data_IF_446359845153
#
_entry.id   IF_446359845153
#
_cell.length_a   1.000
_cell.length_b   1.000
_cell.length_c   1.000
_cell.angle_alpha   90.00
_cell.angle_beta   90.00
_cell.angle_gamma   90.00
#
_symmetry.space_group_name_H-M   'P 1'
#
loop_
_entity.id
_entity.type
_entity.pdbx_description
1 polymer ?
#
# COMPACT_ATOMS: atom_id res chain seq x y z
N UNK A 1 -9.32 8.89 24.37
CA UNK A 1 -10.19 8.75 23.71
C UNK A 1 -9.15 9.57 22.48
N UNK A 2 -8.47 8.99 21.48
CA UNK A 2 -7.58 9.73 20.81
C UNK A 2 -8.58 10.55 19.79
N UNK A 3 -8.11 12.03 18.61
CA UNK A 3 -8.46 12.64 17.69
C UNK A 3 -7.86 11.79 16.81
N UNK A 4 -7.93 11.01 15.53
CA UNK A 4 -7.44 10.41 14.35
C UNK A 4 -8.04 11.08 13.18
N UNK A 5 -7.21 11.65 12.45
CA UNK A 5 -7.56 12.04 11.32
C UNK A 5 -7.18 11.13 10.11
N UNK A 6 -8.05 11.00 9.19
CA UNK A 6 -7.28 10.14 7.81
C UNK A 6 -7.59 10.87 6.78
N UNK A 7 -6.60 11.39 6.14
CA UNK A 7 -6.16 12.18 4.69
C UNK A 7 -6.28 11.24 3.52
N UNK A 8 -7.25 11.36 3.22
CA UNK A 8 -7.97 10.15 1.92
C UNK A 8 -9.35 9.69 2.43
N UNK A 9 -10.12 9.55 1.65
CA UNK A 9 -11.52 8.66 1.94
C UNK A 9 -11.52 7.25 0.25
N UNK A 10 -10.46 7.22 0.22
CA UNK A 10 -10.57 5.60 -0.61
C UNK A 10 -10.80 4.40 0.07
N UNK A 11 -11.24 3.39 -0.60
CA UNK A 11 -12.03 2.29 -0.17
C UNK A 11 -10.89 1.84 1.25
N UNK A 12 -9.41 2.06 0.94
CA UNK A 12 -8.69 1.66 1.99
C UNK A 12 -8.48 2.27 2.91
N UNK A 13 -8.83 3.61 2.96
CA UNK A 13 -8.98 4.88 4.04
C UNK A 13 -9.65 4.86 4.61
N UNK A 14 -10.90 4.64 3.98
CA UNK A 14 -12.59 4.75 4.89
C UNK A 14 -12.39 3.10 5.45
N UNK A 15 -11.98 1.88 4.99
CA UNK A 15 -12.09 0.52 6.04
C UNK A 15 -10.62 1.24 7.06
N UNK A 16 -9.99 1.48 6.94
CA UNK A 16 -8.70 1.69 8.28
C UNK A 16 -9.26 2.96 9.09
N UNK A 17 -10.13 3.98 8.83
CA UNK A 17 -11.12 5.17 9.64
C UNK A 17 -11.92 4.35 10.17
N UNK A 18 -12.74 3.44 9.61
CA UNK A 18 -13.60 2.34 10.26
C UNK A 18 -13.12 1.44 11.20
N UNK A 19 -11.54 1.04 11.42
CA UNK A 19 -11.02 -0.22 12.25
C UNK A 19 -10.52 1.35 13.43
N UNK A 20 -10.21 2.51 13.11
CA UNK A 20 -9.79 3.34 14.31
C UNK A 20 -11.28 3.67 14.92
N UNK A 21 -12.13 3.92 14.36
CA UNK A 21 -13.24 4.63 15.10
C UNK A 21 -14.33 3.49 16.06
N UNK A 22 -13.68 1.82 15.21
CA UNK A 22 -14.21 0.68 16.39
C UNK A 22 -13.27 0.71 17.51
N UNK A 23 -11.96 0.88 17.21
CA UNK A 23 -11.10 1.20 18.33
C UNK A 23 -11.37 2.04 19.30
N UNK A 24 -12.22 2.98 19.57
CA UNK A 24 -13.17 3.63 19.87
C UNK A 24 -12.36 5.28 19.61
N UNK A 25 -12.05 5.74 18.71
CA UNK A 25 -11.34 7.17 18.47
C UNK A 25 -12.15 7.76 18.06
N UNK A 26 -11.89 9.25 17.88
CA UNK A 26 -12.89 10.19 16.98
C UNK A 26 -12.12 9.98 16.05
N UNK A 27 -12.73 9.89 14.44
CA UNK A 27 -12.26 9.84 13.35
C UNK A 27 -12.74 10.87 12.49
N UNK A 28 -11.70 11.72 11.96
CA UNK A 28 -12.12 12.51 10.93
C UNK A 28 -11.56 12.34 9.65
N UNK A 29 -12.43 12.02 8.77
CA UNK A 29 -12.09 11.90 6.97
C UNK A 29 -11.79 13.00 6.78
N UNK A 30 -10.90 12.93 5.90
CA UNK A 30 -10.42 14.49 4.69
C UNK A 30 -10.57 13.77 3.27
N UNK A 31 -11.56 14.28 2.82
CA UNK A 31 -11.76 13.73 1.54
C UNK A 31 -11.87 15.42 0.39
N UNK A 32 -11.70 15.34 -0.96
CA UNK A 32 -11.62 16.18 -1.77
C UNK A 32 -12.96 16.16 -2.86
N UNK A 33 -13.39 15.26 -2.74
CA UNK A 33 -15.44 14.75 -3.29
C UNK A 33 -16.26 15.20 -2.08
N UNK A 34 -17.14 16.27 -2.76
CA UNK A 34 -18.15 16.72 -2.02
C UNK A 34 -18.69 15.20 -1.35
N UNK A 35 -19.29 15.00 -1.96
CA UNK A 35 -19.86 13.70 -2.35
C UNK A 35 -19.46 12.16 -0.97
N UNK A 36 -18.34 12.54 -0.90
CA UNK A 36 -18.18 11.48 -0.10
C UNK A 36 -17.93 12.12 0.97
N UNK A 37 -17.63 13.36 1.45
CA UNK A 37 -18.03 14.07 2.53
C UNK A 37 -18.91 14.44 3.51
N UNK A 38 -19.94 14.95 2.38
CA UNK A 38 -21.83 14.28 2.56
C UNK A 38 -21.99 13.20 3.35
N UNK A 39 -21.73 12.08 2.36
CA UNK A 39 -22.03 10.26 2.37
C UNK A 39 -21.52 10.46 3.97
N UNK A 40 -20.21 10.84 4.24
CA UNK A 40 -19.62 9.99 5.71
C UNK A 40 -20.01 10.64 6.60
N UNK A 41 -20.34 12.21 6.21
CA UNK A 41 -20.41 12.84 7.73
C UNK A 41 -22.03 12.79 8.04
N UNK A 42 -23.13 12.69 6.69
CA UNK A 42 -24.27 12.86 7.57
C UNK A 42 -25.01 11.54 7.11
N UNK A 43 -24.53 10.90 6.26
CA UNK A 43 -25.29 9.63 5.82
C UNK A 43 -24.87 8.15 6.80
N UNK A 44 -23.18 8.52 7.31
CA UNK A 44 -22.55 7.22 7.97
C UNK A 44 -22.58 6.52 6.84
N UNK A 45 -22.12 6.80 5.40
CA UNK A 45 -21.71 5.97 4.10
C UNK A 45 -20.99 6.69 3.44
N UNK A 46 -19.78 5.55 2.55
CA UNK A 46 -19.05 5.86 1.60
C UNK A 46 -19.40 4.79 0.65
N UNK A 47 -20.40 5.57 -0.22
CA UNK A 47 -21.01 4.62 -1.36
C UNK A 47 -20.27 4.07 -2.57
N UNK A 48 -19.45 5.53 -2.28
CA UNK A 48 -18.19 5.21 -4.13
C UNK A 48 -17.20 4.84 -4.30
N UNK A 49 -16.61 4.82 -2.69
CA UNK A 49 -15.38 4.12 -2.81
C UNK A 49 -15.08 2.52 -1.77
N UNK A 50 -16.74 1.96 -0.94
CA UNK A 50 -16.81 1.29 -0.19
C UNK A 50 -18.07 0.75 0.21
N UNK A 51 -18.86 0.28 -1.31
CA UNK A 51 -20.24 0.46 -0.94
C UNK A 51 -20.68 -0.96 -0.41
N UNK A 52 -19.68 -1.48 -0.26
CA UNK A 52 -20.12 -2.98 0.64
C UNK A 52 -20.68 -2.30 2.10
N UNK A 53 -20.11 -1.36 2.74
CA UNK A 53 -20.53 -0.97 4.04
C UNK A 53 -21.36 -0.32 4.10
N UNK A 54 -22.67 -0.60 4.97
CA UNK A 54 -23.83 0.15 4.63
C UNK A 54 -23.96 0.79 5.81
N UNK A 55 -23.61 1.19 6.90
CA UNK A 55 -23.17 2.10 7.84
C UNK A 55 -21.35 1.92 8.61
N UNK A 56 -21.20 3.15 8.50
CA UNK A 56 -20.07 4.01 9.33
C UNK A 56 -20.12 4.12 10.53
N UNK A 57 -19.50 3.65 11.63
CA UNK A 57 -19.33 4.37 12.93
C UNK A 57 -20.10 5.71 13.20
N UNK A 58 -20.67 6.23 14.57
CA UNK A 58 -21.10 6.98 14.39
C UNK A 58 -19.97 8.43 14.99
N UNK A 59 -18.93 7.71 15.48
CA UNK A 59 -17.51 8.37 15.76
C UNK A 59 -16.23 8.79 14.51
N UNK A 60 -17.05 8.37 13.23
CA UNK A 60 -16.53 8.50 12.29
C UNK A 60 -17.17 9.89 11.66
N UNK A 61 -16.52 11.24 11.10
CA UNK A 61 -17.61 12.25 10.55
C UNK A 61 -16.20 12.69 9.46
N UNK A 62 -16.71 13.82 8.75
CA UNK A 62 -15.81 13.93 7.07
C UNK A 62 -16.02 15.66 6.92
N UNK A 63 -14.83 16.10 6.50
CA UNK A 63 -14.81 17.22 6.32
C UNK A 63 -13.81 17.70 4.47
N UNK A 64 -14.36 18.50 3.47
CA UNK A 64 -13.22 19.14 2.54
C UNK A 64 -12.45 20.14 3.31
N UNK A 65 -12.22 20.78 4.38
CA UNK A 65 -11.63 21.74 4.75
C UNK A 65 -10.26 21.13 5.24
N UNK A 66 -9.32 21.70 4.81
CA UNK A 66 -7.68 20.74 5.67
C UNK A 66 -7.34 21.41 6.74
N UNK A 67 -7.17 22.56 7.30
CA UNK A 67 -7.38 23.22 8.67
C UNK A 67 -8.17 22.38 9.39
N UNK A 68 -9.54 22.01 9.62
CA UNK A 68 -10.93 21.71 10.28
C UNK A 68 -10.34 20.10 10.33
N UNK A 69 -9.66 19.72 9.31
CA UNK A 69 -9.03 18.01 9.55
C UNK A 69 -8.13 18.07 10.26
N UNK A 70 -7.31 18.72 10.60
CA UNK A 70 -5.97 18.04 11.04
C UNK A 70 -5.72 19.20 12.62
N UNK A 71 -7.04 19.91 12.83
CA UNK A 71 -6.75 21.02 13.75
C UNK A 71 -6.28 20.92 15.20
N UNK A 72 -7.07 18.88 15.58
CA UNK A 72 -7.24 18.45 16.79
C UNK A 72 -6.66 17.51 16.82
N UNK A 73 -6.02 16.98 15.91
CA UNK A 73 -5.48 15.23 15.34
C UNK A 73 -4.19 14.97 16.51
N UNK A 74 -4.24 14.12 16.98
CA UNK A 74 -3.51 13.30 18.10
C UNK A 74 -2.43 12.65 16.48
N UNK A 75 -3.52 11.78 15.56
CA UNK A 75 -2.71 10.96 14.75
C UNK A 75 -3.28 11.20 13.33
N UNK A 76 -2.41 11.42 12.43
CA UNK A 76 -2.99 11.67 11.38
C UNK A 76 -2.14 10.15 10.35
N UNK A 77 -3.19 9.80 9.79
CA UNK A 77 -3.60 8.86 8.71
C UNK A 77 -3.17 9.11 7.43
N UNK A 78 -2.19 8.96 6.23
CA UNK A 78 -2.07 9.18 5.25
C UNK A 78 -2.52 8.41 4.33
N UNK A 79 -3.42 8.16 3.58
CA UNK A 79 -3.93 7.20 2.83
C UNK A 79 -4.77 7.56 1.45
N UNK A 80 -3.88 8.41 0.70
CA UNK A 80 -3.57 8.97 -0.89
C UNK A 80 -2.96 8.44 -1.51
N UNK A 81 -3.24 8.55 -2.94
CA UNK A 81 -2.35 7.51 -3.73
C UNK A 81 -1.38 7.92 -4.00
N UNK A 82 0.21 6.86 -3.86
CA UNK A 82 1.77 7.33 -3.96
C UNK A 82 1.87 8.58 -4.43
N UNK A 83 1.55 8.66 -5.95
CA UNK A 83 2.26 9.75 -6.72
C UNK A 83 1.32 10.69 -6.69
N UNK A 84 0.42 11.05 -5.96
CA UNK A 84 -0.08 12.25 -5.29
C UNK A 84 0.33 12.56 -4.04
N UNK A 85 0.95 12.17 -3.51
CA UNK A 85 1.21 12.50 -1.96
C UNK A 85 2.24 13.76 -1.92
N UNK A 86 3.26 13.65 -2.55
CA UNK A 86 3.42 15.34 -2.11
C UNK A 86 3.01 16.29 -2.17
N UNK A 87 2.07 16.37 -3.57
CA UNK A 87 1.43 17.52 -4.09
C UNK A 87 0.48 17.90 -3.06
N UNK A 88 -0.18 16.84 -2.79
CA UNK A 88 -1.30 16.40 -1.84
C UNK A 88 -0.90 17.16 -0.53
N UNK A 89 0.30 16.33 0.15
CA UNK A 89 0.61 16.88 1.33
C UNK A 89 1.45 18.10 1.65
N UNK A 90 1.85 18.70 0.77
CA UNK A 90 2.44 20.23 0.80
C UNK A 90 1.26 21.22 1.36
N UNK A 91 -0.02 20.57 0.83
CA UNK A 91 -1.36 21.97 1.65
C UNK A 91 -1.51 21.62 2.87
N UNK A 92 -0.25 20.72 3.45
CA UNK A 92 -1.35 20.38 5.27
C UNK A 92 0.42 20.89 5.80
N UNK A 93 1.36 21.19 5.33
CA UNK A 93 2.74 21.54 5.94
C UNK A 93 2.33 22.16 7.04
N UNK A 94 1.71 23.29 7.08
CA UNK A 94 1.44 24.24 7.98
C UNK A 94 0.43 24.34 8.83
N UNK A 95 -0.29 23.33 8.81
CA UNK A 95 -1.52 23.19 9.47
C UNK A 95 -1.35 21.82 10.56
N UNK A 96 -0.78 20.84 10.21
CA UNK A 96 -0.18 19.86 11.07
C UNK A 96 0.16 19.96 12.01
N UNK A 97 -0.43 19.65 13.19
CA UNK A 97 0.00 19.90 14.87
C UNK A 97 1.60 19.59 14.85
N UNK A 98 2.21 19.92 15.99
CA UNK A 98 3.44 19.59 15.97
C UNK A 98 3.81 18.87 17.27
N UNK A 99 2.94 18.16 17.48
CA UNK A 99 2.71 16.76 18.22
C UNK A 99 2.43 15.62 17.76
N UNK A 100 1.42 15.95 16.90
CA UNK A 100 0.75 15.23 15.77
C UNK A 100 1.73 13.66 15.34
N UNK A 101 1.73 12.58 15.40
CA UNK A 101 2.35 11.63 14.64
C UNK A 101 1.54 11.35 13.65
N UNK A 102 2.68 11.27 12.63
CA UNK A 102 2.06 11.29 11.08
C UNK A 102 2.47 9.82 10.65
N UNK A 103 1.39 8.80 10.51
CA UNK A 103 1.33 7.34 9.55
C UNK A 103 0.84 6.85 8.44
N UNK A 104 1.30 6.43 7.58
CA UNK A 104 1.32 6.26 6.17
C UNK A 104 1.03 4.76 6.24
N UNK A 105 -0.18 5.03 5.06
CA UNK A 105 -1.08 3.47 4.57
C UNK A 105 -0.56 3.21 3.22
N UNK A 106 0.33 4.14 2.59
CA UNK A 106 0.21 4.20 1.13
C UNK A 106 1.45 2.75 0.80
N UNK A 107 1.37 2.65 -0.69
CA UNK A 107 2.42 1.69 -0.89
C UNK A 107 3.00 2.21 -2.24
N UNK A 108 4.45 1.81 -2.54
CA UNK A 108 4.98 2.40 -3.67
C UNK A 108 6.31 3.39 -3.33
N UNK A 109 6.76 3.45 -4.54
CA UNK A 109 7.72 4.52 -4.94
C UNK A 109 7.49 5.80 -5.84
N UNK A 110 8.00 6.73 -5.41
CA UNK A 110 7.40 8.28 -6.40
C UNK A 110 8.27 7.60 -7.32
N UNK A 111 7.38 7.81 -8.61
CA UNK A 111 8.27 7.98 -10.12
C UNK A 111 8.96 8.98 -9.92
N UNK A 112 8.78 10.42 -10.03
CA UNK A 112 9.93 11.47 -10.21
C UNK A 112 11.20 11.35 -9.48
N UNK A 113 11.55 10.82 -8.53
CA UNK A 113 11.88 10.52 -7.55
C UNK A 113 12.89 9.49 -7.09
N UNK A 114 12.19 8.31 -7.37
CA UNK A 114 12.50 6.87 -6.69
C UNK A 114 12.48 7.20 -5.07
N UNK A 115 11.78 8.03 -4.59
CA UNK A 115 12.04 7.38 -3.05
C UNK A 115 10.69 6.85 -2.30
N UNK A 116 10.70 6.32 -1.29
CA UNK A 116 10.07 5.59 -0.56
C UNK A 116 9.04 6.40 0.09
N UNK A 117 7.64 5.97 0.36
CA UNK A 117 6.45 7.12 0.78
C UNK A 117 7.08 7.73 2.41
N UNK A 118 7.81 6.75 2.92
CA UNK A 118 8.77 7.43 4.21
C UNK A 118 9.15 8.77 3.91
N UNK A 119 10.38 8.56 2.66
CA UNK A 119 11.13 9.53 2.43
C UNK A 119 10.22 11.04 1.90
N UNK A 120 9.00 10.39 1.09
CA UNK A 120 8.32 11.82 0.20
C UNK A 120 7.60 12.48 1.57
N UNK A 121 6.96 11.89 2.81
CA UNK A 121 6.10 12.00 3.77
C UNK A 121 6.87 13.14 4.25
N UNK A 122 8.19 12.62 5.38
CA UNK A 122 8.72 13.38 6.16
C UNK A 122 9.73 14.53 5.12
N UNK A 123 9.52 14.04 3.93
CA UNK A 123 10.74 16.07 3.11
C UNK A 123 9.46 16.68 3.12
N UNK A 124 8.35 16.31 2.80
CA UNK A 124 6.98 17.13 2.40
C UNK A 124 6.66 18.07 3.51
N UNK A 125 6.22 17.23 4.68
CA UNK A 125 6.23 18.05 5.61
C UNK A 125 7.01 18.38 7.10
N UNK A 126 8.16 18.12 6.24
CA UNK A 126 9.16 18.79 7.29
C UNK A 126 8.95 18.04 8.80
N UNK A 127 8.98 16.53 8.64
CA UNK A 127 8.82 16.02 9.75
C UNK A 127 10.05 14.93 10.09
N UNK A 128 10.24 14.69 11.88
CA UNK A 128 11.15 13.99 11.83
C UNK A 128 11.05 12.82 11.81
N UNK A 129 12.27 11.72 11.81
CA UNK A 129 11.74 10.19 11.59
C UNK A 129 10.85 9.74 13.11
N UNK A 130 11.21 9.92 14.26
CA UNK A 130 10.56 9.55 15.15
C UNK A 130 8.90 10.17 14.87
N UNK A 131 8.57 10.39 14.56
CA UNK A 131 7.07 11.61 14.24
C UNK A 131 6.65 10.55 13.02
N UNK A 132 7.28 9.42 12.29
CA UNK A 132 6.90 9.08 11.24
C UNK A 132 6.46 7.43 11.13
N UNK A 133 5.37 6.99 11.04
CA UNK A 133 4.57 5.85 10.95
C UNK A 133 4.84 5.13 9.70
N UNK A 134 5.19 4.03 9.34
CA UNK A 134 4.73 3.41 8.56
C UNK A 134 3.80 2.07 8.43
N UNK A 135 2.24 1.70 7.96
CA UNK A 135 1.71 0.37 8.55
C UNK A 135 1.61 -0.24 6.74
N UNK A 136 1.92 -1.22 7.13
CA UNK A 136 1.61 -2.29 6.28
C UNK A 136 1.29 -4.06 6.67
N UNK A 137 0.51 -4.62 5.98
CA UNK A 137 0.74 -6.02 6.41
C UNK A 137 -0.61 -6.65 5.21
N UNK A 138 -1.01 -7.95 5.47
CA UNK A 138 -2.21 -8.69 4.69
C UNK A 138 -3.52 -7.70 4.61
N UNK A 139 -3.62 -6.44 3.83
CA UNK A 139 -5.14 -5.58 4.73
C UNK A 139 -5.93 -5.31 3.26
N UNK A 140 -6.22 -6.24 2.88
CA UNK A 140 -7.61 -6.49 1.67
C UNK A 140 -8.76 -5.59 2.18
N UNK A 141 -8.85 -4.10 2.07
CA UNK A 141 -9.96 -3.36 2.62
C UNK A 141 -11.59 -3.89 2.65
N UNK A 142 -12.10 -4.78 1.65
CA UNK A 142 -13.26 -4.82 1.81
C UNK A 142 -13.28 -6.22 2.89
N UNK A 143 -12.43 -7.21 3.07
CA UNK A 143 -12.47 -7.81 4.53
C UNK A 143 -12.30 -7.27 5.10
N UNK A 144 -11.40 -6.36 5.83
CA UNK A 144 -11.11 -5.37 7.27
C UNK A 144 -12.43 -4.87 7.10
N UNK A 145 -13.35 -3.97 6.30
CA UNK A 145 -14.07 -3.47 6.54
C UNK A 145 -15.69 -4.40 6.99
N UNK A 146 -15.62 -5.72 6.49
CA UNK A 146 -16.40 -6.67 6.85
C UNK A 146 -16.16 -7.26 8.06
N UNK A 147 -14.96 -6.57 8.69
CA UNK A 147 -14.58 -7.05 10.34
C UNK A 147 -14.26 -7.98 10.30
N UNK A 148 -13.59 -9.27 9.32
CA UNK A 148 -12.89 -10.40 9.32
C UNK A 148 -11.64 -9.97 9.80
N UNK A 149 -11.05 -11.34 10.79
CA UNK A 149 -9.78 -10.87 11.41
C UNK A 149 -8.37 -11.18 10.51
N UNK A 150 -7.70 -10.01 10.79
CA UNK A 150 -6.43 -9.46 9.94
C UNK A 150 -5.51 -8.82 11.01
N UNK A 151 -4.28 -8.83 10.35
CA UNK A 151 -3.60 -8.27 11.48
C UNK A 151 -2.25 -7.51 10.44
N UNK A 152 -1.69 -6.51 10.52
CA UNK A 152 -0.82 -5.39 9.89
C UNK A 152 0.53 -5.29 11.08
N UNK A 153 1.17 -4.81 10.41
CA UNK A 153 2.75 -3.91 10.93
C UNK A 153 2.73 -2.57 11.16
N UNK A 154 3.29 -1.62 12.66
CA UNK A 154 3.45 -0.56 12.37
C UNK A 154 4.79 -0.09 12.84
N UNK A 155 5.59 0.75 11.92
CA UNK A 155 7.14 0.58 12.07
C UNK A 155 7.11 2.22 12.37
N UNK A 156 8.05 2.61 13.44
CA UNK A 156 8.25 3.84 13.35
C UNK A 156 9.92 3.50 13.95
N UNK A 157 10.85 4.51 13.98
CA UNK A 157 12.48 4.29 14.54
C UNK A 157 12.30 5.07 15.90
N UNK A 158 10.83 5.19 16.01
CA UNK A 158 10.95 5.22 18.40
C UNK A 158 9.66 4.15 17.95
N UNK A 159 10.13 2.99 19.30
CA UNK A 159 8.95 2.07 19.23
C UNK A 159 7.89 2.44 20.14
N UNK A 160 8.27 3.60 21.16
CA UNK A 160 6.69 4.00 21.89
C UNK A 160 6.17 4.30 21.09
N UNK A 161 6.14 5.42 19.68
CA UNK A 161 5.47 5.77 18.68
C UNK A 161 4.66 5.25 17.74
N UNK A 162 5.89 3.92 17.38
CA UNK A 162 4.94 2.76 16.81
C UNK A 162 3.37 1.73 17.69
N UNK A 163 4.03 2.16 19.19
CA UNK A 163 3.07 1.36 19.80
C UNK A 163 1.62 2.21 19.79
N UNK A 164 1.64 3.42 20.35
CA UNK A 164 0.63 4.44 20.26
C UNK A 164 0.29 4.33 18.67
N UNK A 165 0.47 4.57 17.75
CA UNK A 165 -0.43 4.27 16.78
C UNK A 165 -1.24 3.07 16.20
N UNK A 166 -0.23 2.15 16.86
CA UNK A 166 -0.72 0.48 17.11
C UNK A 166 -2.58 0.01 18.09
N UNK A 167 -1.83 0.54 18.89
CA UNK A 167 -2.97 0.61 19.97
C UNK A 167 -4.29 1.39 19.35
N UNK A 168 -4.15 2.96 18.56
CA UNK A 168 -5.29 3.19 18.25
C UNK A 168 -5.89 2.60 17.24
N UNK A 169 -5.82 1.69 16.57
CA UNK A 169 -5.96 0.54 15.28
C UNK A 169 -6.24 -0.81 16.54
N UNK A 170 -5.73 -1.10 17.05
CA UNK A 170 -6.62 -2.63 17.53
C UNK A 170 -7.71 -2.25 18.01
N UNK A 171 -8.22 -3.83 17.59
CA UNK A 171 -9.91 -4.07 17.80
C UNK A 171 -9.95 -5.64 18.36
N UNK A 172 -11.07 -6.53 17.93
CA UNK A 172 -11.24 -7.58 18.56
C UNK A 172 -10.84 -8.73 17.05
N UNK A 173 -10.70 -7.66 15.87
CA UNK A 173 -10.68 -8.41 14.38
C UNK A 173 -8.84 -7.53 13.93
N UNK A 174 -8.17 -6.24 14.70
CA UNK A 174 -7.31 -5.83 13.42
C UNK A 174 -6.45 -6.24 14.69
N UNK A 175 -5.49 -6.95 14.81
CA UNK A 175 -4.38 -6.98 15.43
C UNK A 175 -3.05 -5.97 14.45
N UNK A 176 -2.58 -4.91 15.23
CA UNK A 176 -1.09 -4.82 15.13
C UNK A 176 -0.02 -5.46 15.37
N UNK A 177 1.11 -5.29 14.96
CA UNK A 177 2.50 -5.96 15.65
C UNK A 177 3.58 -4.58 15.28
N UNK A 178 4.47 -4.10 16.51
CA UNK A 178 5.68 -2.87 16.01
C UNK A 178 6.66 -3.53 15.62
N UNK A 179 7.44 -2.57 14.92
CA UNK A 179 8.34 -2.41 14.23
C UNK A 179 9.31 -1.41 14.84
N UNK A 180 10.85 -1.25 14.31
CA UNK A 180 11.55 -0.26 14.33
C UNK A 180 12.22 0.04 12.65
N UNK A 181 11.86 -1.25 11.87
CA UNK A 181 12.12 -1.29 10.49
C UNK A 181 11.17 -0.53 9.41
N UNK A 182 11.38 0.92 9.28
CA UNK A 182 10.24 1.62 8.69
C UNK A 182 10.74 1.43 7.01
N UNK A 183 12.50 1.21 6.63
CA UNK A 183 12.78 1.45 5.50
C UNK A 183 12.08 -0.28 5.16
N UNK A 184 12.17 -1.87 5.87
CA UNK A 184 12.04 -2.92 5.43
C UNK A 184 10.32 -2.60 5.22
N UNK A 185 9.51 -2.47 5.96
CA UNK A 185 8.03 -2.29 5.79
C UNK A 185 7.57 -1.40 4.09
N UNK A 186 8.22 -0.42 4.06
CA UNK A 186 8.22 0.50 3.11
C UNK A 186 8.34 -0.52 1.88
N UNK A 187 9.61 -1.20 1.62
CA UNK A 187 9.83 -1.70 0.71
C UNK A 187 9.01 -3.20 0.23
N UNK A 188 8.53 -3.92 1.80
CA UNK A 188 7.07 -4.80 1.48
C UNK A 188 6.42 -4.25 0.75
N UNK A 189 5.43 -3.02 1.11
CA UNK A 189 4.81 -2.81 0.87
C UNK A 189 4.27 -2.42 -0.86
N UNK A 190 5.83 -1.79 -0.99
CA UNK A 190 5.85 -1.36 -2.42
C UNK A 190 6.17 -2.35 -3.21
N UNK A 191 7.26 -3.55 -3.62
CA UNK A 191 7.53 -4.22 -4.60
C UNK A 191 6.77 -5.53 -4.91
N UNK A 192 5.93 -6.00 -3.74
CA UNK A 192 5.54 -7.08 -3.74
C UNK A 192 4.12 -6.58 -4.78
N UNK A 193 3.79 -5.24 -4.76
CA UNK A 193 2.99 -5.29 -5.85
C UNK A 193 2.94 -5.54 -7.14
N UNK A 194 4.31 -5.31 -7.64
CA UNK A 194 4.81 -5.83 -9.13
C UNK A 194 4.79 -7.51 -9.22
N UNK A 195 4.92 -8.24 -8.13
CA UNK A 195 4.47 -9.54 -8.28
C UNK A 195 3.62 -10.33 -8.46
N UNK A 196 2.45 -9.22 -7.97
CA UNK A 196 0.93 -9.39 -7.98
C UNK A 196 0.52 -9.17 -9.32
N UNK A 197 1.58 -8.17 -10.22
CA UNK A 197 0.85 -8.25 -11.43
C UNK A 197 1.49 -9.23 -12.04
N UNK A 198 2.61 -9.84 -11.97
CA UNK A 198 2.77 -10.94 -12.79
C UNK A 198 2.18 -12.02 -12.58
N UNK A 199 1.76 -12.29 -11.26
CA UNK A 199 1.23 -13.58 -10.94
C UNK A 199 -0.33 -13.57 -11.18
N UNK A 200 -1.09 -12.01 -11.71
CA UNK A 200 -1.98 -11.73 -12.22
C UNK A 200 -2.13 -12.36 -13.88
N UNK A 201 -0.78 -11.71 -14.22
CA UNK A 201 -0.67 -12.28 -15.98
C UNK A 201 -0.46 -13.46 -15.97
N UNK A 202 0.61 -14.10 -15.46
CA UNK A 202 0.17 -15.86 -15.66
C UNK A 202 -1.17 -16.48 -15.06
N UNK A 203 -1.85 -16.28 -14.58
CA UNK A 203 -3.20 -16.62 -13.73
C UNK A 203 -4.01 -16.91 -15.55
N UNK A 204 -4.19 -15.29 -15.43
CA UNK A 204 -4.87 -14.50 -17.02
C UNK A 204 -4.42 -15.18 -18.15
N UNK A 205 -2.93 -15.51 -17.92
CA UNK A 205 -2.95 -16.46 -19.33
C UNK A 205 -3.39 -18.22 -19.50
N UNK A 206 -3.53 -18.25 -18.09
CA UNK A 206 -4.17 -19.48 -17.43
C UNK A 206 -2.87 -20.85 -17.35
N UNK A 207 -2.02 -19.97 -17.07
CA UNK A 207 -0.63 -21.06 -16.10
C UNK A 207 -1.46 -21.42 -14.41
N UNK A 208 -1.03 -22.49 -14.03
CA UNK A 208 -0.94 -22.92 -12.75
C UNK A 208 -0.53 -23.05 -11.61
N UNK A 209 -0.85 -23.65 -10.61
CA UNK A 209 0.20 -23.13 -9.14
C UNK A 209 0.97 -22.95 -8.77
N UNK A 210 1.81 -23.97 -9.97
CA UNK A 210 3.44 -24.00 -9.86
C UNK A 210 4.38 -22.76 -10.54
N UNK A 211 3.60 -22.19 -11.02
CA UNK A 211 3.97 -20.97 -12.04
C UNK A 211 3.98 -19.61 -11.03
N UNK A 212 2.31 -19.67 -9.94
CA UNK A 212 1.95 -18.69 -9.46
C UNK A 212 3.30 -18.60 -8.32
N UNK A 213 3.59 -19.74 -7.68
CA UNK A 213 4.44 -20.42 -6.76
C UNK A 213 6.13 -19.53 -6.86
N UNK A 214 6.09 -20.10 -7.98
CA UNK A 214 7.52 -20.01 -8.66
C UNK A 214 8.05 -18.28 -8.58
N UNK A 215 6.86 -17.39 -9.82
CA UNK A 215 6.90 -16.14 -9.47
C UNK A 215 6.97 -15.31 -8.03
N UNK A 216 6.16 -15.58 -7.40
CA UNK A 216 6.08 -15.12 -5.83
C UNK A 216 7.10 -15.40 -5.02
N UNK A 217 7.67 -16.70 -5.29
CA UNK A 217 9.13 -16.93 -4.62
C UNK A 217 10.28 -16.09 -5.10
N UNK A 218 10.13 -16.10 -6.32
CA UNK A 218 11.31 -15.25 -7.21
C UNK A 218 10.98 -13.53 -6.34
N UNK A 219 9.80 -13.19 -6.72
CA UNK A 219 9.20 -11.83 -6.33
C UNK A 219 10.02 -11.44 -4.99
N UNK A 220 9.52 -12.65 -3.86
CA UNK A 220 10.18 -12.37 -2.27
C UNK A 220 11.39 -12.33 -2.37
N UNK A 221 12.32 -12.87 -3.21
CA UNK A 221 14.02 -12.97 -2.74
C UNK A 221 14.40 -11.79 -3.34
N UNK A 222 14.08 -10.91 -4.64
CA UNK A 222 14.42 -10.03 -5.46
C UNK A 222 13.77 -8.81 -4.47
N UNK A 223 12.49 -8.83 -3.80
CA UNK A 223 12.13 -7.51 -2.88
C UNK A 223 12.90 -8.02 -1.93
N UNK A 224 13.59 -8.73 -1.11
CA UNK A 224 14.63 -8.78 0.30
C UNK A 224 15.80 -8.82 -0.36
N UNK A 225 16.09 -9.03 -1.65
CA UNK A 225 17.61 -8.37 -1.70
C UNK A 225 17.71 -6.60 -2.03
N UNK A 226 16.32 -6.36 -2.46
CA UNK A 226 16.81 -5.05 -2.45
C UNK A 226 16.13 -4.30 -1.45
N UNK A 227 15.24 -4.39 -0.70
CA UNK A 227 15.51 -4.11 0.78
C UNK A 227 16.33 -4.22 1.79
N UNK A 228 17.66 -5.49 1.94
CA UNK A 228 18.71 -5.48 2.41
C UNK A 228 19.35 -4.73 1.78
N UNK A 229 19.76 -4.31 0.56
CA UNK A 229 20.36 -3.48 0.00
C UNK A 229 20.10 -1.89 0.45
N UNK A 230 18.67 -1.68 0.46
CA UNK A 230 18.81 -0.37 0.85
C UNK A 230 18.78 -0.01 2.68
N UNK A 231 19.01 -0.93 3.37
CA UNK A 231 19.47 -1.02 4.68
C UNK A 231 18.24 -1.83 5.51
N UNK A 232 17.33 -2.50 5.34
CA UNK A 232 16.14 -2.83 6.27
C UNK A 232 16.65 -4.24 6.60
N UNK A 233 15.87 -5.06 8.12
CA UNK A 233 16.20 -6.16 8.46
C UNK A 233 15.83 -7.30 7.34
N UNK A 234 16.49 -7.98 7.11
CA UNK A 234 15.85 -9.46 6.40
C UNK A 234 14.58 -9.85 6.83
N UNK A 235 14.64 -10.18 8.36
CA UNK A 235 13.82 -10.71 8.61
C UNK A 235 12.36 -10.10 8.47
N UNK A 236 11.91 -8.42 8.74
CA UNK A 236 10.87 -8.11 8.16
C UNK A 236 10.21 -8.36 7.25
N UNK A 237 10.99 -9.30 5.63
CA UNK A 237 10.41 -9.51 5.10
C UNK A 237 9.80 -10.96 5.00
N UNK A 238 10.03 -11.84 6.05
CA UNK A 238 9.45 -13.14 6.16
C UNK A 238 8.33 -13.00 7.14
N UNK A 239 8.45 -11.67 7.65
CA UNK A 239 6.51 -11.52 8.61
C UNK A 239 5.34 -11.31 7.56
N UNK A 240 4.63 -10.29 7.94
CA UNK A 240 3.18 -10.18 7.99
C UNK A 240 3.02 -9.40 6.40
N UNK A 241 4.20 -8.17 6.63
CA UNK A 241 4.58 -7.23 5.41
C UNK A 241 5.01 -7.83 4.79
N UNK A 242 6.35 -8.43 4.37
CA UNK A 242 6.72 -9.37 3.28
C UNK A 242 6.01 -10.50 2.96
N UNK A 243 5.92 -11.49 3.18
CA UNK A 243 5.44 -13.08 2.74
C UNK A 243 3.90 -12.82 3.22
N UNK A 244 3.63 -11.85 4.05
CA UNK A 244 2.19 -11.87 4.77
C UNK A 244 1.20 -11.48 3.85
N UNK A 245 1.67 -10.66 3.23
CA UNK A 245 0.89 -9.18 2.29
C UNK A 245 1.26 -9.61 0.96
N UNK A 246 2.37 -10.34 0.39
CA UNK A 246 2.59 -11.19 -0.74
C UNK A 246 1.16 -12.14 -1.04
N UNK A 247 1.55 -12.88 0.02
CA UNK A 247 0.17 -14.38 0.01
C UNK A 247 -0.88 -13.56 -0.31
N UNK A 248 -1.40 -12.53 0.09
CA UNK A 248 -2.75 -12.18 0.73
C UNK A 248 -3.18 -11.06 -1.13
N UNK A 249 -1.96 -10.78 -1.71
CA UNK A 249 -2.20 -10.20 -2.78
C UNK A 249 -1.74 -10.84 -3.89
N UNK A 250 -1.17 -12.11 -4.45
CA UNK A 250 -0.92 -12.93 -5.20
C UNK A 250 -1.90 -13.84 -5.00
N UNK A 251 -2.84 -14.03 -3.98
CA UNK A 251 -3.61 -14.86 -3.96
C UNK A 251 -5.10 -14.49 -4.32
N UNK A 252 -5.34 -13.32 -4.32
CA UNK A 252 -6.67 -12.45 -4.51
C UNK A 252 -7.06 -11.90 -5.08
N UNK A 253 -8.64 -12.38 -5.82
CA UNK A 253 -8.62 -11.02 -6.78
C UNK A 253 -9.92 -9.79 -6.85
N UNK A 254 -9.74 -9.43 -4.89
CA UNK A 254 -9.56 -8.25 -4.28
C UNK A 254 -8.30 -7.13 -5.01
N UNK A 255 -7.42 -8.25 -4.92
CA UNK A 255 -5.71 -7.10 -5.12
C UNK A 255 -6.39 -6.47 -6.69
N UNK A 256 -6.41 -5.09 -6.73
CA UNK A 256 -6.43 -4.67 -7.76
C UNK A 256 -5.21 -4.70 -8.87
N UNK A 257 -3.63 -4.96 -8.69
CA UNK A 257 -2.93 -5.03 -9.22
C UNK A 257 -2.48 -6.61 -9.75
N UNK A 258 -3.34 -7.89 -8.67
CA UNK A 258 -3.51 -9.12 -9.32
C UNK A 258 -4.60 -9.28 -10.56
N UNK A 259 -5.69 -8.31 -10.28
CA UNK A 259 -6.83 -8.11 -11.38
C UNK A 259 -6.09 -7.24 -12.86
N UNK A 260 -5.62 -6.15 -12.74
CA UNK A 260 -5.05 -5.64 -13.58
C UNK A 260 -3.93 -6.60 -13.99
N UNK A 261 -2.62 -7.43 -13.55
CA UNK A 261 -2.41 -8.74 -14.55
C UNK A 261 -2.91 -9.70 -14.99
N UNK A 262 -3.88 -10.26 -14.43
CA UNK A 262 -5.01 -11.00 -14.89
C UNK A 262 -5.56 -10.60 -15.80
N UNK A 263 -5.54 -9.50 -16.56
CA UNK A 263 -6.14 -8.75 -17.34
C UNK A 263 -5.19 -8.82 -18.69
N UNK A 264 -4.38 -8.40 -18.59
CA UNK A 264 -3.02 -8.32 -19.23
C UNK A 264 -2.43 -9.88 -19.90
N UNK A 265 -3.07 -11.10 -18.74
CA UNK A 265 -2.79 -12.15 -18.77
C UNK A 265 -3.56 -12.95 -20.42
N UNK A 266 -5.29 -12.35 -20.06
CA UNK A 266 -5.83 -12.45 -21.05
C UNK A 266 -6.02 -12.02 -22.52
N UNK A 267 -5.04 -11.36 -22.66
CA UNK A 267 -4.61 -10.69 -23.77
C UNK A 267 -5.13 -9.08 -24.17
N UNK A 268 -5.74 -8.41 -23.04
CA UNK A 268 -5.84 -6.71 -23.24
C UNK A 268 -4.70 -6.03 -22.99
N UNK A 269 -5.02 -5.03 -23.64
CA UNK A 269 -3.29 -3.74 -23.98
C UNK A 269 -3.72 -3.20 -22.50
N UNK A 270 -2.36 -2.81 -22.19
CA UNK A 270 -2.11 -1.87 -20.70
C UNK A 270 -3.41 -0.87 -20.45
N UNK A 271 -3.53 -0.34 -22.21
CA UNK A 271 -5.16 0.61 -21.84
C UNK A 271 -6.08 0.30 -22.10
N UNK A 272 -6.38 -0.76 -22.29
CA UNK A 272 -7.65 -1.99 -21.76
C UNK A 272 -8.01 -2.34 -20.25
N UNK A 273 -6.68 -2.62 -19.86
CA UNK A 273 -6.83 -3.15 -18.77
C UNK A 273 -6.68 -1.55 -17.67
N UNK A 274 -6.27 -0.48 -18.06
CA UNK A 274 -6.53 0.23 -17.18
C UNK A 274 -8.13 1.04 -17.09
N UNK A 275 -8.72 0.82 -18.25
CA UNK A 275 -10.51 1.38 -18.29
C UNK A 275 -10.82 0.43 -17.78
N UNK A 276 -10.85 -1.16 -17.89
CA UNK A 276 -11.74 -2.05 -16.70
C UNK A 276 -11.35 -1.71 -15.39
N UNK A 277 -10.04 -1.03 -15.21
CA UNK A 277 -10.16 -1.57 -13.54
C UNK A 277 -10.71 -0.38 -12.99
N UNK A 278 -11.02 -1.00 -11.32
CA UNK A 278 -11.61 0.16 -10.76
C UNK A 278 -10.44 0.40 -9.91
N UNK A 279 -9.71 1.88 -10.39
CA UNK A 279 -9.10 2.44 -9.56
C UNK A 279 -7.65 2.02 -9.82
N UNK A 280 -7.02 2.60 -9.13
CA UNK A 280 -5.30 2.91 -9.63
C UNK A 280 -5.25 1.28 -8.96
N UNK A 281 -3.81 0.34 -10.20
CA UNK A 281 -2.92 -0.69 -9.51
C UNK A 281 -1.95 -0.03 -9.66
N UNK A 282 -1.11 0.06 -8.29
CA UNK A 282 -0.09 0.81 -7.83
C UNK A 282 1.06 0.01 -8.51
N UNK A 283 1.26 -1.10 -8.72
CA UNK A 283 2.24 -1.96 -9.29
C UNK A 283 2.57 -1.28 -10.93
N UNK A 284 1.49 -0.80 -11.37
CA UNK A 284 1.99 -0.18 -12.35
C UNK A 284 2.96 0.31 -12.62
N UNK A 285 2.75 2.07 -11.94
CA UNK A 285 3.69 3.04 -12.09
C UNK A 285 4.98 2.60 -10.84
N UNK A 286 5.13 1.59 -10.35
CA UNK A 286 6.02 1.29 -9.12
C UNK A 286 6.88 0.17 -10.33
N UNK A 287 6.84 -0.16 -10.83
CA UNK A 287 7.51 -1.32 -11.95
C UNK A 287 8.69 -0.31 -12.53
N UNK A 288 8.88 0.44 -13.06
CA UNK A 288 9.91 0.97 -13.99
C UNK A 288 10.86 1.62 -12.34
N UNK A 289 9.94 2.28 -11.33
CA UNK A 289 11.05 2.76 -10.07
C UNK A 289 11.57 1.96 -9.59
N UNK A 290 11.29 0.65 -9.79
CA UNK A 290 11.76 -1.09 -9.11
C UNK A 290 12.92 -0.89 -9.74
N UNK A 291 13.07 -0.99 -11.18
CA UNK A 291 14.42 -1.36 -12.22
C UNK A 291 15.39 -0.57 -11.79
N UNK A 292 14.47 0.60 -11.65
CA UNK A 292 15.56 1.79 -11.63
C UNK A 292 16.49 2.08 -10.04
N UNK A 293 15.81 1.54 -8.80
CA UNK A 293 16.12 1.34 -7.75
C UNK A 293 17.16 0.04 -7.75
N UNK A 294 17.04 -1.16 -8.40
CA UNK A 294 17.33 -1.98 -8.70
C UNK A 294 19.35 -1.50 -9.12
N UNK A 295 19.02 -0.76 -10.55
CA UNK A 295 20.25 0.13 -10.47
C UNK A 295 20.91 0.55 -9.66
N UNK A 296 20.52 1.75 -8.97
CA UNK A 296 21.19 2.70 -7.89
C UNK A 296 21.74 1.67 -6.81
N UNK A 297 21.15 0.64 -6.64
CA UNK A 297 21.69 -0.33 -5.24
C UNK A 297 22.55 -1.53 -6.08
N UNK A 298 23.01 -1.77 -7.45
CA UNK A 298 23.67 -2.89 -8.13
C UNK A 298 22.72 -4.31 -7.49
N UNK A 299 21.49 -4.28 -7.32
CA UNK A 299 21.19 -5.22 -7.38
C UNK A 299 20.01 -6.02 -8.26
N UNK A 300 19.90 -6.97 -9.39
CA UNK A 300 19.35 -7.92 -10.07
C UNK A 300 18.31 -7.39 -9.80
N UNK A 301 16.89 -7.09 -10.78
CA UNK A 301 15.42 -7.25 -10.60
C UNK A 301 14.87 -7.68 -12.02
N UNK A 302 15.18 -9.07 -12.07
CA UNK A 302 14.91 -9.84 -13.22
C UNK A 302 13.04 -9.61 -13.41
N UNK A 303 12.33 -10.05 -12.10
CA UNK A 303 10.79 -9.95 -12.43
C UNK A 303 10.21 -8.59 -12.70
N UNK A 304 10.98 -7.46 -11.90
CA UNK A 304 10.10 -6.12 -12.20
C UNK A 304 11.40 -5.71 -13.39
N UNK A 305 12.27 -6.04 -14.30
CA UNK A 305 12.65 -5.74 -15.55
C UNK A 305 11.60 -6.27 -16.74
N UNK A 306 11.35 -8.00 -16.71
CA UNK A 306 10.65 -8.81 -17.60
C UNK A 306 8.98 -8.08 -17.31
N UNK A 307 8.53 -7.31 -16.04
CA UNK A 307 7.23 -7.12 -15.98
C UNK A 307 7.24 -5.18 -16.52
N UNK A 308 8.62 -4.72 -16.37
CA UNK A 308 8.50 -3.38 -17.24
C UNK A 308 8.41 -3.52 -18.90
N UNK A 309 9.16 -5.04 -19.28
CA UNK A 309 8.81 -4.99 -20.92
C UNK A 309 7.07 -5.28 -21.08
N UNK A 310 6.76 -5.74 -20.30
CA UNK A 310 5.40 -6.41 -20.18
C UNK A 310 4.54 -5.04 -20.42
N UNK A 311 4.35 -4.10 -19.29
CA UNK A 311 3.84 -2.80 -19.52
C UNK A 311 4.45 -1.66 -20.24
N UNK A 312 6.04 -1.61 -21.26
CA UNK A 312 6.54 -0.63 -21.90
C UNK A 312 6.42 -1.18 -23.76
N UNK A 313 6.69 -2.75 -23.72
CA UNK A 313 7.39 -3.11 -24.86
C UNK A 313 5.83 -4.27 -25.47
N UNK A 314 4.90 -4.24 -24.31
CA UNK A 314 3.53 -5.46 -24.36
C UNK A 314 3.97 -6.62 -25.39
N UNK A 315 5.38 -7.29 -24.57
CA UNK A 315 5.97 -8.79 -24.28
C UNK A 315 4.92 -9.53 -23.73
N UNK A 316 4.64 -10.99 -24.44
CA UNK A 316 3.66 -11.96 -24.02
C UNK A 316 4.08 -12.18 -22.48
N UNK A 317 2.78 -13.06 -21.64
CA UNK A 317 3.42 -13.45 -20.60
C UNK A 317 4.13 -14.93 -20.67
N UNK A 318 3.84 -15.62 -21.79
CA UNK A 318 5.46 -16.63 -22.19
C UNK A 318 6.62 -15.93 -22.55
N UNK A 319 6.58 -14.77 -22.90
CA UNK A 319 8.06 -13.89 -23.26
C UNK A 319 8.30 -13.88 -21.97
N UNK A 320 7.55 -13.22 -21.24
CA UNK A 320 8.08 -13.21 -19.59
C UNK A 320 8.57 -13.87 -18.97
N UNK A 321 7.75 -14.86 -18.90
CA UNK A 321 8.27 -16.58 -17.89
C UNK A 321 9.31 -16.84 -19.08
N UNK A 322 10.10 -17.09 -20.13
CA UNK A 322 10.97 -17.48 -20.63
C UNK A 322 11.83 -16.29 -20.04
N UNK A 323 12.08 -15.41 -20.15
CA UNK A 323 13.09 -14.13 -19.65
C UNK A 323 13.45 -14.31 -18.07
N UNK A 324 12.25 -14.74 -17.27
CA UNK A 324 12.98 -15.17 -15.84
C UNK A 324 13.27 -17.11 -15.71
N UNK A 325 12.74 -17.86 -16.25
CA UNK A 325 13.54 -18.88 -16.15
C UNK A 325 14.96 -19.00 -16.51
N UNK A 326 15.23 -18.31 -18.00
CA UNK A 326 16.54 -18.51 -18.61
C UNK A 326 16.97 -20.05 -18.86
N UNK A 327 17.95 -20.32 -19.59
CA UNK A 327 18.18 -21.48 -20.17
C UNK A 327 18.94 -22.37 -19.60
N UNK A 328 19.90 -21.47 -18.40
CA UNK A 328 21.30 -21.92 -17.60
C UNK A 328 20.69 -22.50 -16.29
N UNK A 329 20.85 -23.50 -15.73
CA UNK A 329 21.24 -24.09 -14.62
C UNK A 329 21.93 -23.10 -13.61
N UNK A 330 21.02 -22.87 -12.83
CA UNK A 330 21.65 -21.55 -11.48
C UNK A 330 21.38 -22.33 -10.23
N UNK A 331 22.48 -21.63 -9.03
CA UNK A 331 21.69 -21.74 -7.79
C UNK A 331 20.69 -21.20 -7.87
N UNK A 332 20.02 -21.83 -6.15
CA UNK A 332 19.26 -21.15 -6.11
C UNK A 332 19.86 -20.10 -4.65
#
# INVERSE_FOLDING_TARGET
MTNVTVLGAGAWGTAFGQVLADAGNNVTMWAIEPEIVEGIRDHHHNGVRLPSVKVLPSNMTATGDRAEAVANADIIIVAIAAQFARVALAEFKELIPETALVASLMKGIERTTGKRMDEVVMETLDLPADRFAAISGPNLSKEIADRHPAATVVACTNLDNATKVAEACTTSYFKPFVTTDVIGLEMCGSLKNVTALAVGMARGAGYGENTAAMIETRGLAELTALGVAAGADPKTFFGLAGVGDLIATCGSSLSRNYTFGANLGKGLTVEEATKVSNGVAEGVPTTDAVVALGDQLDVPTPLAYQMSRVLNEGISCSEMLAGLFGHEVTGE
#
